data_IF_835381528794
#
_entry.id   IF_835381528794
#
_cell.length_a   1.000
_cell.length_b   1.000
_cell.length_c   1.000
_cell.angle_alpha   90.00
_cell.angle_beta   90.00
_cell.angle_gamma   90.00
#
_symmetry.space_group_name_H-M   'P 1'
#
loop_
_entity.id
_entity.type
_entity.pdbx_description
1 polymer ?
#
# COMPACT_ATOMS: atom_id res chain seq x y z
N UNK A 1 -72.27 -23.56 -23.54
CA UNK A 1 -71.48 -24.59 -24.12
C UNK A 1 -70.37 -24.70 -25.30
N UNK A 2 -69.21 -25.03 -25.26
CA UNK A 2 -67.92 -25.28 -25.93
C UNK A 2 -67.30 -23.99 -26.35
N UNK A 3 -65.65 -23.58 -26.45
CA UNK A 3 -64.51 -24.06 -26.50
C UNK A 3 -63.74 -23.20 -25.67
N UNK A 4 -62.97 -24.70 -25.20
CA UNK A 4 -61.54 -24.32 -24.88
C UNK A 4 -60.55 -24.31 -25.76
N UNK A 5 -59.77 -23.08 -25.89
CA UNK A 5 -58.99 -22.96 -26.54
C UNK A 5 -57.49 -22.78 -25.77
N UNK A 6 -56.76 -24.11 -25.33
CA UNK A 6 -55.28 -24.17 -25.05
C UNK A 6 -54.47 -23.20 -26.21
N UNK A 7 -53.83 -22.70 -26.10
CA UNK A 7 -52.72 -21.81 -26.87
C UNK A 7 -51.73 -21.71 -26.05
N UNK A 8 -50.57 -22.42 -25.46
CA UNK A 8 -48.96 -22.17 -25.07
C UNK A 8 -48.07 -22.50 -26.62
N UNK A 9 -47.54 -21.06 -26.88
CA UNK A 9 -45.73 -21.57 -26.21
C UNK A 9 -45.08 -20.37 -26.18
N UNK A 10 -44.50 -20.46 -25.35
CA UNK A 10 -42.77 -19.65 -25.42
C UNK A 10 -42.90 -18.33 -25.35
N UNK A 11 -41.98 -17.27 -24.51
CA UNK A 11 -40.34 -17.27 -24.68
C UNK A 11 -40.61 -15.91 -23.30
N UNK A 12 -39.24 -15.87 -22.83
CA UNK A 12 -38.29 -15.29 -22.26
C UNK A 12 -38.54 -13.79 -22.11
N UNK A 13 -39.44 -13.51 -20.73
CA UNK A 13 -38.79 -11.92 -20.09
C UNK A 13 -37.97 -12.36 -18.83
N UNK A 14 -36.35 -12.26 -18.51
CA UNK A 14 -35.90 -11.59 -17.55
C UNK A 14 -35.88 -10.34 -16.77
N UNK A 15 -37.13 -10.87 -15.74
CA UNK A 15 -37.19 -9.28 -14.88
C UNK A 15 -36.02 -9.29 -14.23
N UNK A 16 -35.10 -8.52 -14.31
CA UNK A 16 -33.80 -7.48 -13.75
C UNK A 16 -34.49 -6.99 -12.85
N UNK A 17 -33.89 -7.65 -11.79
CA UNK A 17 -34.58 -7.23 -10.07
C UNK A 17 -32.97 -6.75 -9.93
N UNK A 18 -32.17 -5.68 -9.42
CA UNK A 18 -31.01 -4.80 -9.31
C UNK A 18 -30.56 -5.81 -7.79
N UNK A 19 -30.03 -6.53 -7.91
CA UNK A 19 -29.02 -7.17 -7.13
C UNK A 19 -28.63 -5.90 -6.03
N UNK A 20 -28.96 -5.81 -4.33
CA UNK A 20 -27.99 -5.28 -3.88
C UNK A 20 -26.94 -5.34 -3.94
N UNK A 21 -26.63 -4.18 -4.12
CA UNK A 21 -24.55 -3.93 -4.32
C UNK A 21 -24.05 -4.45 -3.10
N UNK A 22 -23.53 -5.67 -2.73
CA UNK A 22 -22.61 -5.71 -1.93
C UNK A 22 -21.00 -4.52 -1.85
N UNK A 23 -20.84 -4.40 -1.08
CA UNK A 23 -20.50 -3.38 0.07
C UNK A 23 -19.77 -2.52 -1.11
N UNK A 24 -19.22 -0.99 -0.06
CA UNK A 24 -19.07 0.19 -0.49
C UNK A 24 -17.45 0.61 -1.30
N UNK A 25 -17.06 -1.12 -1.00
CA UNK A 25 -15.09 -1.03 -1.50
C UNK A 25 -15.20 -0.88 -2.94
N UNK A 26 -16.54 -1.57 -3.40
CA UNK A 26 -16.52 -1.55 -4.83
C UNK A 26 -16.54 0.00 -5.63
N UNK A 27 -16.83 0.91 -5.32
CA UNK A 27 -17.35 2.00 -5.04
C UNK A 27 -16.89 3.38 -5.38
N UNK A 28 -15.26 3.19 -4.61
CA UNK A 28 -15.03 4.59 -4.00
C UNK A 28 -13.75 4.37 -5.48
N UNK A 29 -13.65 3.48 -6.62
CA UNK A 29 -12.59 3.50 -7.37
C UNK A 29 -13.14 3.84 -8.59
N UNK A 30 -14.07 4.22 -9.01
CA UNK A 30 -15.21 4.34 -10.39
C UNK A 30 -14.54 5.92 -10.29
N UNK A 31 -13.22 6.10 -11.75
CA UNK A 31 -13.37 7.62 -12.05
C UNK A 31 -14.85 7.45 -12.79
N UNK A 32 -15.24 8.71 -12.81
CA UNK A 32 -16.47 9.39 -14.03
C UNK A 32 -16.55 8.83 -15.44
N UNK A 33 -16.98 7.97 -15.76
CA UNK A 33 -17.29 7.67 -16.83
C UNK A 33 -16.91 6.28 -17.28
N UNK A 34 -15.30 5.46 -16.61
CA UNK A 34 -14.85 4.28 -16.62
C UNK A 34 -15.41 2.89 -16.19
N UNK A 35 -16.73 2.06 -16.92
CA UNK A 35 -16.87 0.74 -16.99
C UNK A 35 -15.58 0.29 -15.44
N UNK A 36 -15.96 -0.36 -14.38
CA UNK A 36 -14.88 -1.42 -13.38
C UNK A 36 -14.35 -2.49 -13.99
N UNK A 37 -13.77 -2.56 -14.91
CA UNK A 37 -13.15 -3.97 -14.79
C UNK A 37 -12.96 -4.56 -13.84
N UNK A 38 -13.41 -5.63 -13.48
CA UNK A 38 -13.42 -6.57 -12.15
C UNK A 38 -11.70 -6.44 -11.93
N UNK A 39 -11.35 -7.16 -12.63
CA UNK A 39 -9.21 -6.74 -12.67
C UNK A 39 -8.36 -5.63 -12.53
N UNK A 40 -8.95 -4.74 -12.22
CA UNK A 40 -8.53 -3.01 -11.69
C UNK A 40 -8.66 -2.56 -10.51
N UNK A 41 -9.21 -3.47 -9.31
CA UNK A 41 -8.71 -3.51 -7.82
C UNK A 41 -7.49 -3.16 -7.39
N UNK A 42 -6.33 -3.81 -8.02
CA UNK A 42 -5.09 -4.45 -8.03
C UNK A 42 -4.43 -3.51 -7.47
N UNK A 43 -4.24 -2.20 -7.94
CA UNK A 43 -3.52 -1.50 -7.32
C UNK A 43 -4.07 -0.03 -6.38
N UNK A 44 -3.42 0.52 -5.48
CA UNK A 44 -3.67 1.90 -4.48
C UNK A 44 -3.50 2.82 -5.51
N UNK A 45 -4.83 3.89 -6.08
CA UNK A 45 -4.52 4.76 -6.72
C UNK A 45 -3.08 5.95 -6.92
N UNK A 46 -2.34 6.06 -5.72
CA UNK A 46 -1.90 7.25 -5.21
C UNK A 46 -0.22 6.39 -4.41
N UNK A 47 0.82 6.14 -4.70
CA UNK A 47 1.89 5.64 -3.72
C UNK A 47 1.99 7.12 -3.52
N UNK A 48 3.23 7.13 -2.35
CA UNK A 48 3.52 8.71 -2.26
C UNK A 48 4.83 8.53 -3.22
N UNK A 49 5.29 9.90 -4.12
CA UNK A 49 6.40 10.02 -4.90
C UNK A 49 7.41 10.76 -4.43
N UNK A 50 7.00 11.07 -2.89
CA UNK A 50 8.39 12.04 -2.10
C UNK A 50 9.33 10.84 -1.87
N UNK A 51 10.58 11.34 -2.16
CA UNK A 51 11.77 10.27 -0.98
C UNK A 51 11.84 11.14 0.04
N UNK A 52 11.73 9.60 0.34
CA UNK A 52 12.49 9.75 2.40
C UNK A 52 13.48 10.61 2.71
N UNK A 53 13.64 11.25 3.99
CA UNK A 53 14.50 11.94 4.36
C UNK A 53 15.38 10.82 5.28
N UNK A 54 16.67 11.25 5.04
CA UNK A 54 17.47 9.82 6.11
C UNK A 54 18.66 10.47 6.76
N UNK A 55 18.65 9.77 7.76
CA UNK A 55 19.74 10.57 8.97
C UNK A 55 20.37 9.71 9.56
N UNK A 56 21.54 9.71 9.59
CA UNK A 56 22.47 8.08 9.88
C UNK A 56 23.36 8.51 11.56
N UNK A 57 23.33 7.90 12.51
CA UNK A 57 23.91 7.91 13.36
C UNK A 57 24.90 6.81 13.98
N UNK A 58 26.15 6.98 14.83
CA UNK A 58 27.02 5.85 14.77
C UNK A 58 27.94 5.64 13.66
N UNK A 59 29.18 4.65 14.05
CA UNK A 59 29.77 4.12 13.00
C UNK A 59 30.14 2.91 13.06
N UNK A 60 30.77 2.42 11.81
CA UNK A 60 31.22 0.82 11.24
C UNK A 60 32.77 0.80 12.20
N UNK A 61 33.05 -0.15 12.13
CA UNK A 61 31.71 -1.42 13.25
C UNK A 61 31.53 -1.81 13.80
N UNK A 62 30.65 -0.41 14.69
CA UNK A 62 30.00 -0.48 15.86
C UNK A 62 28.55 -0.34 15.06
N UNK A 63 27.78 -0.14 16.02
CA UNK A 63 25.78 0.11 15.41
C UNK A 63 25.91 1.10 14.78
N UNK A 64 25.24 0.97 13.58
CA UNK A 64 24.84 2.39 13.15
C UNK A 64 23.31 2.30 12.67
N UNK A 65 22.59 3.03 12.77
CA UNK A 65 20.80 3.58 13.08
C UNK A 65 21.06 4.41 12.07
N UNK A 66 20.08 4.48 11.17
CA UNK A 66 19.09 4.90 10.40
C UNK A 66 17.77 5.54 10.67
N UNK A 67 17.58 7.11 11.00
CA UNK A 67 16.22 7.34 10.98
C UNK A 67 15.64 7.87 9.76
N UNK A 68 14.63 7.02 9.03
CA UNK A 68 14.12 7.41 7.85
C UNK A 68 12.36 8.47 7.93
N UNK A 69 12.20 9.12 7.58
CA UNK A 69 11.56 9.82 7.53
C UNK A 69 10.58 10.38 6.24
N UNK A 70 9.55 10.25 6.28
CA UNK A 70 8.62 10.82 4.92
C UNK A 70 7.23 11.31 4.96
N UNK A 71 6.60 12.10 4.49
CA UNK A 71 5.05 13.14 4.61
C UNK A 71 3.91 11.63 4.52
N UNK A 72 3.16 11.83 5.33
CA UNK A 72 2.02 10.47 5.52
C UNK A 72 1.20 10.64 3.96
N UNK A 73 1.35 9.43 3.52
CA UNK A 73 0.45 9.54 1.76
C UNK A 73 -1.04 9.55 3.12
N UNK A 74 -1.45 9.94 2.00
CA UNK A 74 -3.30 9.90 1.84
C UNK A 74 -3.85 9.75 0.55
N UNK A 75 -3.82 8.28 0.25
CA UNK A 75 -4.45 7.80 -0.77
C UNK A 75 -6.14 7.73 -1.30
N UNK A 76 -7.00 7.89 -0.04
CA UNK A 76 -8.50 7.79 0.11
C UNK A 76 -8.88 8.90 0.04
N UNK A 77 -9.50 9.88 -1.06
CA UNK A 77 -10.05 10.53 -0.20
C UNK A 77 -9.41 11.99 0.98
N UNK A 78 -8.28 11.81 1.18
CA UNK A 78 -7.47 12.41 2.26
C UNK A 78 -6.86 11.85 3.44
N UNK A 79 -8.07 10.47 3.33
CA UNK A 79 -7.63 10.03 4.53
C UNK A 79 -5.90 8.99 4.62
N UNK A 80 -5.07 9.12 5.86
CA UNK A 80 -3.77 8.65 6.13
C UNK A 80 -3.58 7.30 5.56
N UNK A 81 -2.58 7.02 5.30
CA UNK A 81 -2.17 5.19 4.81
C UNK A 81 -2.02 4.38 6.32
N UNK A 82 -2.36 3.08 6.49
CA UNK A 82 -2.85 2.30 7.76
C UNK A 82 -1.39 1.70 8.10
N UNK A 83 -0.37 1.93 6.85
CA UNK A 83 0.64 1.14 7.11
C UNK A 83 2.33 1.72 6.08
N UNK A 84 3.00 1.52 6.43
CA UNK A 84 4.31 1.38 5.22
C UNK A 84 5.01 0.89 4.90
N UNK A 85 5.83 0.05 3.38
CA UNK A 85 6.92 -1.11 3.34
C UNK A 85 7.39 -0.27 3.20
N UNK A 86 8.72 -0.27 3.43
CA UNK A 86 10.13 0.18 3.59
C UNK A 86 11.07 -0.92 3.06
N UNK A 87 11.95 -0.35 1.70
CA UNK A 87 12.86 -1.25 1.42
C UNK A 87 14.10 -0.25 1.16
N UNK A 88 15.20 -1.34 1.72
CA UNK A 88 16.62 -0.84 1.62
C UNK A 88 17.54 -1.17 0.47
N UNK A 89 18.36 -0.43 -0.33
CA UNK A 89 19.28 -0.61 -1.21
C UNK A 89 20.55 -0.46 -0.52
N UNK A 90 21.15 -0.99 -0.51
CA UNK A 90 22.85 -0.50 0.03
C UNK A 90 23.72 -1.14 -1.43
N UNK A 91 25.16 -0.63 -1.39
CA UNK A 91 26.44 -0.52 -2.27
C UNK A 91 26.95 -1.82 -2.09
N UNK A 92 27.02 -2.22 -1.22
CA UNK A 92 28.06 -3.22 -0.69
C UNK A 92 27.30 -4.62 -0.38
N UNK A 93 26.25 -4.53 -0.23
CA UNK A 93 25.30 -5.57 -0.20
C UNK A 93 23.51 -5.77 0.16
N UNK A 94 23.00 -6.52 -0.32
CA UNK A 94 21.62 -6.05 -0.75
C UNK A 94 20.56 -6.86 0.58
N UNK A 95 21.56 -6.94 1.89
CA UNK A 95 21.07 -7.53 3.04
C UNK A 95 20.01 -6.87 3.42
N UNK A 96 18.88 -7.64 3.43
CA UNK A 96 17.31 -6.84 4.18
C UNK A 96 17.36 -5.58 5.61
N UNK A 97 16.55 -5.18 5.82
CA UNK A 97 16.83 -4.39 7.48
C UNK A 97 16.94 -5.58 8.42
N UNK A 98 17.63 -4.82 9.18
CA UNK A 98 18.26 -6.39 10.28
C UNK A 98 17.38 -6.02 11.44
N UNK A 99 17.57 -4.40 12.34
CA UNK A 99 17.05 -4.40 13.43
C UNK A 99 15.84 -3.20 13.46
N UNK A 100 15.08 -2.84 14.79
CA UNK A 100 14.84 -1.73 14.43
C UNK A 100 12.75 -1.69 13.91
N UNK A 101 12.31 -0.69 13.71
CA UNK A 101 10.71 -0.37 13.52
C UNK A 101 10.79 -0.43 12.08
N UNK A 102 11.47 -0.25 11.25
CA UNK A 102 11.53 -0.10 9.46
C UNK A 102 11.29 -1.81 9.15
N UNK A 103 11.87 -2.47 9.77
CA UNK A 103 11.72 -3.72 9.77
C UNK A 103 10.12 -4.21 9.52
N UNK A 104 9.33 -4.01 10.13
CA UNK A 104 8.17 -3.84 10.38
C UNK A 104 7.32 -5.22 10.77
N UNK A 105 6.24 -5.84 10.53
CA UNK A 105 5.72 -6.92 11.33
C UNK A 105 4.83 -7.33 10.26
N UNK A 106 4.12 -8.72 9.91
CA UNK A 106 2.96 -8.87 9.17
C UNK A 106 1.53 -7.80 9.55
N UNK A 107 0.94 -7.36 8.74
CA UNK A 107 -0.29 -7.03 9.09
C UNK A 107 -0.64 -7.25 8.04
N UNK A 108 -2.34 -7.29 8.10
CA UNK A 108 -3.34 -8.55 7.11
C UNK A 108 -2.88 -9.35 6.39
N UNK A 109 -1.68 -10.00 6.29
CA UNK A 109 -1.30 -10.66 5.39
C UNK A 109 -0.39 -10.22 4.41
N UNK A 110 0.54 -8.72 5.12
CA UNK A 110 1.27 -8.08 4.05
C UNK A 110 2.46 -8.24 4.59
N UNK A 111 3.74 -8.53 4.69
CA UNK A 111 4.68 -8.64 5.58
C UNK A 111 6.12 -7.09 5.50
N UNK A 112 6.45 -6.96 6.43
CA UNK A 112 7.29 -6.13 6.61
C UNK A 112 6.15 -4.72 6.75
N UNK A 113 5.17 -4.25 7.05
CA UNK A 113 4.94 -3.38 7.37
C UNK A 113 4.96 -2.88 8.96
N UNK A 114 5.35 -1.51 8.59
CA UNK A 114 5.50 -0.54 9.56
C UNK A 114 3.89 0.11 9.59
N UNK A 115 3.76 0.02 10.75
CA UNK A 115 2.56 0.64 11.25
C UNK A 115 2.40 1.69 12.35
N UNK A 116 1.94 2.92 11.73
CA UNK A 116 2.04 4.04 12.76
C UNK A 116 1.39 4.23 13.89
N UNK A 117 2.45 4.86 15.01
CA UNK A 117 1.18 4.90 16.11
C UNK A 117 0.22 6.13 16.21
N UNK A 118 0.53 7.03 15.32
CA UNK A 118 -0.02 7.72 14.99
C UNK A 118 -0.42 8.04 12.79
N UNK A 119 -0.98 7.63 12.81
CA UNK A 119 -0.89 7.58 11.11
C UNK A 119 -1.61 8.76 10.87
N UNK A 120 -2.16 9.98 11.59
CA UNK A 120 -2.80 11.46 11.20
C UNK A 120 -1.55 12.37 11.56
N UNK A 121 -0.54 11.85 11.65
CA UNK A 121 0.96 12.91 11.78
C UNK A 121 1.24 13.07 10.42
N UNK A 122 1.88 14.35 10.55
CA UNK A 122 2.37 14.88 8.85
C UNK A 122 3.49 14.63 8.23
N UNK A 123 4.15 13.69 9.64
CA UNK A 123 5.42 12.54 8.65
C UNK A 123 5.24 11.27 9.44
N UNK A 124 5.98 10.60 9.04
CA UNK A 124 6.04 8.92 9.66
C UNK A 124 7.77 8.67 9.81
N UNK A 125 7.88 8.22 10.82
CA UNK A 125 9.42 7.88 11.02
C UNK A 125 9.93 6.45 11.29
N UNK A 126 10.69 5.50 11.36
CA UNK A 126 11.20 4.35 11.66
C UNK A 126 12.65 4.31 11.77
N UNK A 127 13.18 3.32 12.53
CA UNK A 127 14.60 3.27 12.70
C UNK A 127 15.12 2.31 11.69
N UNK A 128 15.86 1.98 11.33
CA UNK A 128 16.89 0.90 10.62
C UNK A 128 18.36 0.38 11.50
N UNK A 129 18.47 -0.38 12.05
CA UNK A 129 19.74 -0.72 12.65
C UNK A 129 20.73 -1.64 12.57
N UNK A 130 21.97 -1.60 12.04
CA UNK A 130 22.77 -2.76 11.54
C UNK A 130 24.63 -2.70 12.03
N UNK A 131 25.25 -3.90 12.49
CA UNK A 131 26.66 -3.60 12.51
C UNK A 131 27.39 -4.17 10.75
N UNK A 132 26.49 -4.37 9.76
CA UNK A 132 27.18 -4.78 8.80
C UNK A 132 27.68 -3.17 7.97
N UNK A 133 29.02 -3.26 7.09
CA UNK A 133 29.36 -2.67 6.23
C UNK A 133 27.99 -2.42 5.40
N UNK A 134 26.95 -1.71 4.68
CA UNK A 134 26.46 -1.13 3.92
C UNK A 134 27.18 -0.58 2.61
N UNK A 135 28.29 0.04 2.87
CA UNK A 135 28.67 1.36 2.41
C UNK A 135 27.39 2.24 2.13
N UNK A 136 27.01 3.08 1.11
CA UNK A 136 25.97 3.72 1.14
C UNK A 136 24.71 3.45 1.30
N UNK A 137 23.93 3.86 1.38
CA UNK A 137 22.64 3.41 1.92
C UNK A 137 21.17 4.35 1.62
N UNK A 138 20.29 3.79 0.59
CA UNK A 138 19.07 4.30 0.19
C UNK A 138 17.94 3.55 0.45
N UNK A 139 16.64 4.54 0.74
CA UNK A 139 15.51 3.81 0.92
C UNK A 139 14.21 4.25 0.07
N UNK A 140 13.17 3.28 -0.21
CA UNK A 140 12.32 3.41 -0.86
C UNK A 140 10.74 3.53 0.02
N UNK A 141 10.13 3.83 -0.17
CA UNK A 141 8.71 3.95 0.65
C UNK A 141 7.03 3.36 -0.05
N UNK A 142 6.32 2.20 0.48
CA UNK A 142 5.46 2.20 -0.23
C UNK A 142 3.81 2.70 0.92
N UNK A 143 3.26 3.19 0.91
CA UNK A 143 2.03 2.61 1.77
C UNK A 143 1.14 1.86 1.38
N UNK A 144 0.57 1.44 2.46
CA UNK A 144 -0.12 0.13 2.73
C UNK A 144 -1.64 0.38 3.32
N UNK A 145 -2.54 0.36 2.82
CA UNK A 145 -4.01 0.28 2.97
C UNK A 145 -4.61 -1.14 2.91
N UNK A 146 -5.16 -1.54 3.97
CA UNK A 146 -5.15 -3.25 4.41
C UNK A 146 -4.20 -4.14 3.55
N UNK A 147 -4.75 -4.78 2.35
CA UNK A 147 -3.58 -5.75 2.07
C UNK A 147 -3.11 -4.87 0.46
N UNK A 148 -3.17 -4.13 -0.04
CA UNK A 148 -2.79 -2.68 -0.96
C UNK A 148 -1.59 -2.51 -0.60
N UNK A 149 -0.67 -2.46 -1.08
CA UNK A 149 0.73 -2.07 -1.19
C UNK A 149 0.86 -1.26 -2.24
N UNK A 150 1.23 0.09 -1.89
CA UNK A 150 0.78 1.15 -3.54
C UNK A 150 2.23 1.82 -3.84
N UNK A 151 2.71 2.14 -5.14
CA UNK A 151 3.86 2.45 -5.67
C UNK A 151 4.77 2.91 -4.39
N UNK A 152 6.26 2.44 -4.54
CA UNK A 152 7.25 3.14 -4.06
C UNK A 152 7.73 4.72 -4.87
N UNK A 153 8.06 4.96 -3.29
CA UNK A 153 8.55 6.14 -3.61
C UNK A 153 10.12 6.30 -4.46
N UNK A 154 9.96 7.47 -4.93
CA UNK A 154 11.64 7.99 -5.47
C UNK A 154 12.46 7.58 -4.31
N UNK A 155 13.85 7.32 -4.30
CA UNK A 155 14.66 6.40 -3.11
C UNK A 155 15.00 8.34 -2.66
N UNK A 156 15.68 8.05 -1.42
CA UNK A 156 16.61 8.67 -0.60
C UNK A 156 17.48 9.11 -1.52
N UNK A 157 18.38 10.19 -0.77
CA UNK A 157 19.45 10.44 -0.56
C UNK A 157 20.10 9.54 -0.19
N UNK A 158 21.71 8.95 -1.42
CA UNK A 158 22.58 8.33 -0.97
C UNK A 158 23.13 8.43 0.54
N UNK A 159 23.41 8.19 1.51
CA UNK A 159 23.92 7.98 2.87
C UNK A 159 24.67 7.09 3.44
N UNK A 160 25.84 7.78 3.94
CA UNK A 160 26.96 7.02 4.43
C UNK A 160 26.76 6.45 5.76
#
# INVERSE_FOLDING_TARGET
MRDRLLALPVLLALAVGPLVPPPEASAAWAVAGGAVLSGQAASMPAGSTTAPSVTAAGVYPAVRTFTVTWPTARPYGGRPATGYVLKRTATLSNAPMDTGSCTGAVSDGVSGVYVPADPGAATQTCADSTTLNLGSVRYTVAPVWGRWVGTPSTPSTAVL
#
